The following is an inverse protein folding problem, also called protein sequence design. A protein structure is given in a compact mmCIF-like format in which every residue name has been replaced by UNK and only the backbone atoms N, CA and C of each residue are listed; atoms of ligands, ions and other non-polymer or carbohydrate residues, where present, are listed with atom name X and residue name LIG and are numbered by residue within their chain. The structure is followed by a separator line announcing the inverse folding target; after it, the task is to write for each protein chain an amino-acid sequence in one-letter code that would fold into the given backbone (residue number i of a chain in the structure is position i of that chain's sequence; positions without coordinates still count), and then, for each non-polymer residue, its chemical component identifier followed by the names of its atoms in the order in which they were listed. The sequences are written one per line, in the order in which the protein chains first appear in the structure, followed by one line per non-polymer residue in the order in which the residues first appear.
data_IF_643726440639
#
_entry.id   IF_643726440639
#
_cell.length_a   1.000
_cell.length_b   1.000
_cell.length_c   1.000
_cell.angle_alpha   90.00
_cell.angle_beta   90.00
_cell.angle_gamma   90.00
#
_symmetry.space_group_name_H-M   'P 1'
#
loop_
_entity.id
_entity.type
_entity.pdbx_description
1 polymer ?
#
# COMPACT_ATOMS: atom_id res chain seq x y z
N UNK A 1 -20.35 -9.29 28.20
CA UNK A 1 -19.46 -10.16 27.37
C UNK A 1 -19.17 -11.30 29.04
N UNK A 2 -19.12 -12.42 29.31
CA UNK A 2 -18.51 -13.02 29.75
C UNK A 2 -18.04 -13.78 29.34
N UNK A 3 -16.45 -14.55 30.32
CA UNK A 3 -15.88 -15.38 29.38
C UNK A 3 -16.41 -16.70 29.02
N UNK A 4 -17.43 -16.89 30.22
CA UNK A 4 -18.59 -18.32 29.37
C UNK A 4 -19.52 -17.81 28.18
N UNK A 5 -19.73 -16.83 28.27
CA UNK A 5 -20.44 -16.48 26.56
C UNK A 5 -19.35 -16.28 25.73
N UNK A 6 -18.30 -16.22 25.41
CA UNK A 6 -17.17 -15.83 24.73
C UNK A 6 -16.87 -17.75 23.84
N UNK A 7 -16.82 -18.60 25.19
CA UNK A 7 -16.45 -20.21 25.01
C UNK A 7 -17.56 -20.62 24.07
N UNK A 8 -19.28 -19.90 24.18
CA UNK A 8 -19.96 -20.07 23.50
C UNK A 8 -20.03 -20.24 22.11
N UNK A 9 -19.34 -19.15 21.37
CA UNK A 9 -19.17 -19.16 19.75
C UNK A 9 -17.76 -19.63 19.41
N UNK A 10 -16.65 -19.53 20.45
CA UNK A 10 -15.42 -19.84 19.88
C UNK A 10 -14.99 -21.17 20.96
N UNK A 11 -14.54 -22.58 20.46
CA UNK A 11 -14.68 -24.01 20.88
C UNK A 11 -12.92 -23.34 21.91
N UNK A 12 -12.19 -22.60 21.67
CA UNK A 12 -10.86 -21.87 21.87
C UNK A 12 -10.25 -20.25 21.87
N UNK A 13 -9.52 -20.53 22.17
CA UNK A 13 -8.63 -19.28 21.49
C UNK A 13 -7.68 -19.07 20.84
N UNK A 14 -7.58 -20.09 20.00
CA UNK A 14 -7.56 -20.33 18.70
C UNK A 14 -8.26 -20.03 17.20
N UNK A 15 -9.67 -20.32 17.79
CA UNK A 15 -10.31 -20.38 16.92
C UNK A 15 -10.64 -18.68 16.95
N UNK A 16 -11.05 -18.14 18.26
CA UNK A 16 -11.46 -16.77 18.19
C UNK A 16 -10.25 -15.43 17.29
N UNK A 17 -9.20 -16.00 17.33
CA UNK A 17 -7.74 -15.89 17.00
C UNK A 17 -8.05 -16.10 15.38
N UNK A 18 -8.65 -16.69 15.35
CA UNK A 18 -8.69 -17.32 13.37
C UNK A 18 -9.26 -16.85 12.95
N UNK A 19 -10.84 -16.72 13.53
CA UNK A 19 -12.12 -15.50 13.05
C UNK A 19 -11.79 -14.36 13.35
N UNK A 20 -10.74 -13.75 14.04
CA UNK A 20 -10.36 -12.26 14.04
C UNK A 20 -9.66 -12.23 12.75
N UNK A 21 -8.56 -12.97 12.25
CA UNK A 21 -7.73 -12.42 11.25
C UNK A 21 -8.59 -12.85 9.71
N UNK A 22 -9.61 -13.79 9.87
CA UNK A 22 -10.47 -13.89 8.58
C UNK A 22 -11.56 -12.32 8.29
N UNK A 23 -12.03 -12.17 9.39
CA UNK A 23 -13.04 -10.79 9.99
C UNK A 23 -11.97 -9.49 9.11
N UNK A 24 -10.64 -9.31 9.71
CA UNK A 24 -9.28 -8.27 9.24
C UNK A 24 -9.21 -8.53 7.72
N UNK A 25 -9.31 -9.82 7.11
CA UNK A 25 -8.73 -10.06 6.01
C UNK A 25 -9.90 -9.71 4.79
N UNK A 26 -11.00 -10.34 4.97
CA UNK A 26 -12.47 -9.96 4.74
C UNK A 26 -12.92 -8.38 4.55
N UNK A 27 -12.44 -7.64 5.37
CA UNK A 27 -12.17 -6.08 5.68
C UNK A 27 -11.40 -5.37 4.74
N UNK A 28 -10.17 -5.68 4.70
CA UNK A 28 -9.32 -5.39 4.10
C UNK A 28 -9.21 -5.93 2.54
N UNK A 29 -9.72 -6.69 1.94
CA UNK A 29 -9.88 -7.60 1.04
C UNK A 29 -11.09 -6.82 -0.18
N UNK A 30 -12.58 -6.67 0.73
CA UNK A 30 -13.08 -5.54 -0.12
C UNK A 30 -12.85 -3.99 0.11
N UNK A 31 -12.10 -3.48 1.03
CA UNK A 31 -11.61 -1.75 0.64
C UNK A 31 -11.02 -1.69 -0.54
N UNK A 32 -9.97 -2.90 -0.29
CA UNK A 32 -8.54 -3.09 -1.34
C UNK A 32 -8.86 -3.12 -3.04
N UNK A 33 -10.17 -4.50 -3.27
CA UNK A 33 -10.83 -4.57 -4.35
C UNK A 33 -11.66 -3.26 -4.97
N UNK A 34 -12.23 -2.80 -3.78
CA UNK A 34 -12.64 -1.08 -4.25
C UNK A 34 -11.91 -0.13 -5.04
N UNK A 35 -10.46 -0.03 -3.74
CA UNK A 35 -9.59 0.94 -4.26
C UNK A 35 -9.23 0.66 -5.61
N UNK A 36 -9.05 -0.93 -5.97
CA UNK A 36 -8.25 -0.81 -7.10
C UNK A 36 -9.44 -1.50 -8.64
N UNK A 37 -10.57 -0.94 -8.17
CA UNK A 37 -11.79 -0.69 -9.64
C UNK A 37 -12.05 0.34 -10.17
N UNK A 38 -11.68 1.87 -9.16
CA UNK A 38 -11.50 2.66 -8.95
C UNK A 38 -10.80 3.23 -10.66
N UNK A 39 -9.64 2.73 -10.11
CA UNK A 39 -8.42 3.46 -11.34
C UNK A 39 -8.13 2.43 -12.46
N UNK A 40 -7.69 3.66 -13.47
CA UNK A 40 -7.23 2.50 -14.39
C UNK A 40 -5.96 2.82 -15.05
N UNK A 41 -5.68 1.34 -15.74
CA UNK A 41 -4.14 0.65 -15.50
C UNK A 41 -3.72 0.55 -14.55
N UNK A 42 -2.89 -0.21 -14.61
CA UNK A 42 -2.35 -1.69 -13.61
C UNK A 42 -0.96 -0.86 -12.38
N UNK A 43 -0.40 0.41 -12.87
CA UNK A 43 0.28 1.29 -11.76
C UNK A 43 -0.84 2.50 -11.24
N UNK A 44 -1.85 2.82 -11.79
CA UNK A 44 -2.74 3.44 -11.03
C UNK A 44 -3.72 2.38 -9.62
N UNK A 45 -3.67 1.70 -10.23
CA UNK A 45 -4.41 0.36 -9.11
C UNK A 45 -3.37 -0.34 -8.18
N UNK A 46 -2.33 0.17 -8.29
CA UNK A 46 -1.48 -0.54 -7.19
C UNK A 46 -1.32 0.67 -6.61
N UNK A 47 -0.70 2.07 -6.81
CA UNK A 47 -1.20 3.05 -6.21
C UNK A 47 -2.44 3.24 -5.42
N UNK A 48 -3.32 2.74 -6.02
CA UNK A 48 -4.37 3.17 -4.98
C UNK A 48 -4.82 1.71 -4.02
N UNK A 49 -4.29 0.87 -3.91
CA UNK A 49 -3.90 -0.22 -2.99
C UNK A 49 -3.17 0.14 -2.22
N UNK A 50 -2.08 1.16 -2.24
CA UNK A 50 -0.97 1.47 -1.32
C UNK A 50 -2.47 2.85 -0.47
N UNK A 51 -1.98 3.49 -1.10
CA UNK A 51 -2.95 4.66 -0.57
C UNK A 51 -4.35 3.95 0.24
N UNK A 52 -5.00 3.10 -0.33
CA UNK A 52 -6.06 2.57 0.54
C UNK A 52 -5.44 1.81 2.20
N UNK A 53 -4.16 0.85 1.92
CA UNK A 53 -3.42 0.82 3.19
C UNK A 53 -3.19 1.05 3.62
N UNK A 54 -2.97 2.46 3.73
CA UNK A 54 -2.38 3.56 4.17
C UNK A 54 -3.18 4.03 5.43
N UNK A 55 -4.41 4.51 4.56
CA UNK A 55 -5.84 4.71 4.95
C UNK A 55 -6.46 3.62 6.29
N UNK A 56 -6.38 2.04 6.02
CA UNK A 56 -7.04 1.16 6.84
C UNK A 56 -5.76 1.35 8.10
N UNK A 57 -4.66 1.25 8.33
CA UNK A 57 -3.62 1.36 9.22
C UNK A 57 -4.31 2.80 9.92
N UNK A 58 -4.62 3.90 9.47
CA UNK A 58 -5.14 4.79 10.56
C UNK A 58 -6.17 4.41 10.60
N UNK A 59 -7.25 4.39 10.27
CA UNK A 59 -8.74 4.35 10.56
C UNK A 59 -8.41 2.59 11.78
N UNK A 60 -7.77 2.02 11.75
CA UNK A 60 -7.67 0.81 12.04
C UNK A 60 -6.53 0.93 12.91
N UNK A 61 -6.17 1.65 13.98
CA UNK A 61 -5.22 1.35 14.54
C UNK A 61 -4.78 0.12 15.23
N UNK A 62 -5.37 -0.62 15.61
CA UNK A 62 -5.98 -1.94 16.59
C UNK A 62 -4.83 -3.03 15.66
N UNK A 63 -5.37 -2.63 14.26
CA UNK A 63 -5.59 -3.74 13.01
C UNK A 63 -3.67 -3.99 12.85
N UNK A 64 -2.94 -2.25 12.63
CA UNK A 64 -1.81 -2.11 12.52
C UNK A 64 -0.97 -3.25 13.92
N UNK A 65 -1.51 -2.79 14.91
CA UNK A 65 -0.72 -3.32 15.83
C UNK A 65 -0.96 -5.11 16.48
N UNK A 66 -2.56 -5.45 16.22
CA UNK A 66 -2.90 -6.79 15.76
C UNK A 66 -1.99 -7.23 14.92
N UNK A 67 -1.45 -7.16 13.78
CA UNK A 67 -0.95 -7.30 12.16
C UNK A 67 0.79 -7.45 13.05
N UNK A 68 1.32 -6.68 13.55
CA UNK A 68 2.88 -6.51 14.21
C UNK A 68 2.87 -7.53 15.15
N UNK A 69 1.43 -7.58 16.22
CA UNK A 69 2.12 -8.52 17.49
C UNK A 69 1.78 -10.07 16.20
N UNK A 70 1.42 -10.02 15.34
CA UNK A 70 0.98 -11.15 14.64
C UNK A 70 2.35 -11.71 13.93
N UNK A 71 3.51 -10.75 13.51
CA UNK A 71 4.46 -10.91 12.86
C UNK A 71 4.95 -12.44 12.30
N UNK A 72 4.64 -13.35 11.55
CA UNK A 72 5.66 -14.16 11.28
C UNK A 72 3.93 -15.10 10.60
N UNK A 73 2.70 -14.87 11.00
CA UNK A 73 1.30 -14.96 10.40
C UNK A 73 1.40 -14.15 9.00
N UNK A 74 1.40 -14.55 7.92
CA UNK A 74 1.17 -14.02 6.75
C UNK A 74 0.59 -12.38 6.90
N UNK A 75 1.44 -11.74 6.24
CA UNK A 75 0.57 -10.01 5.87
C UNK A 75 -0.51 -10.01 5.52
N UNK A 76 -1.49 -9.65 5.53
CA UNK A 76 -3.11 -9.28 4.71
C UNK A 76 -3.38 -10.50 3.55
N UNK A 77 -3.59 -11.08 3.68
CA UNK A 77 -3.80 -12.37 2.60
C UNK A 77 -4.07 -11.35 1.23
N UNK A 78 -5.58 -10.84 1.61
CA UNK A 78 -5.77 -9.88 1.06
C UNK A 78 -5.28 -8.99 0.00
N UNK A 79 -3.96 -8.49 1.20
CA UNK A 79 -3.18 -7.52 0.15
C UNK A 79 -1.99 -8.38 -1.26
N UNK A 80 -1.42 -9.52 -0.69
CA UNK A 80 -0.93 -10.16 -1.73
C UNK A 80 -2.26 -10.73 -2.90
N UNK A 81 -2.88 -10.99 -2.70
CA UNK A 81 -4.59 -11.44 -3.51
C UNK A 81 -5.07 -10.35 -4.14
N UNK A 82 -5.07 -9.07 -3.77
CA UNK A 82 -5.42 -8.14 -4.36
C UNK A 82 -4.25 -7.07 -5.42
N UNK A 83 -3.10 -7.55 -5.28
CA UNK A 83 -1.48 -7.34 -6.10
C UNK A 83 -1.58 -8.16 -7.15
N UNK A 84 -1.48 -9.85 -6.78
CA UNK A 84 -2.03 -10.73 -7.72
C UNK A 84 -2.99 -10.54 -8.53
N UNK A 85 -4.15 -10.48 -8.33
CA UNK A 85 -5.12 -10.03 -9.39
C UNK A 85 -4.90 -8.85 -10.51
N UNK A 86 -4.42 -7.75 -9.52
CA UNK A 86 -4.04 -6.65 -10.66
C UNK A 86 -3.01 -6.95 -11.67
N UNK A 87 -1.91 -7.60 -10.92
CA UNK A 87 -0.57 -8.00 -12.35
C UNK A 87 -1.41 -9.45 -13.40
N UNK A 88 -2.03 -10.31 -12.46
CA UNK A 88 -3.09 -11.49 -13.39
C UNK A 88 -3.85 -10.30 -14.31
N UNK A 89 -4.97 -9.68 -14.30
CA UNK A 89 -5.16 -8.35 -15.25
C UNK A 89 -4.74 -8.09 -16.41
N UNK A 90 -3.29 -7.34 -15.62
CA UNK A 90 -2.40 -6.43 -16.29
C UNK A 90 -2.04 -7.49 -17.54
N UNK A 91 -1.30 -8.95 -17.07
CA UNK A 91 -0.84 -10.13 -17.77
C UNK A 91 -1.82 -10.14 -19.16
N UNK A 92 -3.20 -10.61 -18.56
CA UNK A 92 -4.21 -11.27 -19.36
C UNK A 92 -4.27 -9.73 -20.78
N UNK A 93 -4.16 -8.87 -20.09
CA UNK A 93 -4.45 -7.76 -21.56
C UNK A 93 -3.48 -6.82 -22.31
N UNK A 94 -2.16 -7.91 -21.74
CA UNK A 94 -1.10 -7.53 -22.61
C UNK A 94 0.00 -6.44 -22.46
N UNK A 95 -0.61 -5.69 -21.16
CA UNK A 95 0.29 -4.51 -20.08
C UNK A 95 1.11 -4.84 -19.49
N UNK A 96 1.77 -6.24 -19.70
CA UNK A 96 2.80 -6.35 -18.76
C UNK A 96 3.63 -6.74 -19.80
N UNK A 97 5.02 -6.31 -19.96
CA UNK A 97 6.14 -6.32 -20.54
C UNK A 97 6.32 -8.58 -20.85
N UNK A 98 7.00 -8.72 -22.05
CA UNK A 98 6.95 -10.30 -22.02
C UNK A 98 7.80 -10.70 -21.51
N UNK A 99 8.88 -9.81 -20.95
CA UNK A 99 10.19 -10.04 -20.36
C UNK A 99 9.38 -10.36 -18.37
N UNK A 100 8.87 -9.68 -18.30
CA UNK A 100 8.20 -9.24 -16.56
C UNK A 100 7.34 -10.89 -16.19
N UNK A 101 8.49 -11.62 -15.26
CA UNK A 101 7.73 -12.45 -14.82
C UNK A 101 6.36 -12.14 -13.57
N UNK A 102 5.23 -12.32 -13.91
CA UNK A 102 3.89 -12.15 -13.04
C UNK A 102 4.52 -12.41 -11.46
N UNK A 103 4.96 -14.02 -11.47
CA UNK A 103 5.16 -14.04 -9.97
C UNK A 103 6.03 -13.53 -9.24
N UNK A 104 7.45 -12.89 -10.28
CA UNK A 104 8.52 -11.80 -9.36
C UNK A 104 8.04 -10.57 -9.26
N UNK A 105 7.22 -10.26 -10.08
CA UNK A 105 6.38 -8.73 -9.95
C UNK A 105 5.39 -8.80 -8.70
N UNK A 106 4.74 -9.54 -8.70
CA UNK A 106 3.74 -9.82 -7.28
C UNK A 106 4.32 -10.02 -6.44
N UNK A 107 5.45 -10.81 -6.24
CA UNK A 107 6.13 -10.48 -4.86
C UNK A 107 7.36 -9.49 -4.08
N UNK A 108 7.70 -9.21 -5.27
CA UNK A 108 8.20 -7.07 -5.17
C UNK A 108 7.42 -6.41 -4.59
N UNK A 109 6.15 -6.12 -5.06
CA UNK A 109 5.45 -5.48 -4.97
C UNK A 109 4.59 -5.69 -3.49
N UNK A 110 4.49 -6.83 -3.43
CA UNK A 110 3.96 -7.14 -2.08
C UNK A 110 5.11 -7.29 -1.04
N UNK A 111 6.62 -7.22 -1.23
CA UNK A 111 7.69 -6.99 -0.60
C UNK A 111 7.69 -5.26 -0.16
N UNK A 112 7.75 -4.28 -1.07
CA UNK A 112 7.70 -3.42 -1.01
C UNK A 112 6.68 -2.67 -0.11
N UNK A 113 5.00 -3.28 -0.09
CA UNK A 113 4.04 -3.19 0.79
C UNK A 113 4.19 -3.27 1.95
N UNK A 114 4.40 -4.70 2.13
CA UNK A 114 4.41 -4.95 3.18
C UNK A 114 6.07 -3.96 4.45
N UNK A 115 7.04 -4.09 3.82
CA UNK A 115 7.89 -2.75 4.11
C UNK A 115 7.58 -1.88 4.71
N UNK A 116 6.56 -0.71 3.57
CA UNK A 116 5.57 0.29 4.11
C UNK A 116 5.08 0.08 5.36
N UNK A 117 4.22 -1.23 5.25
CA UNK A 117 3.55 -1.02 6.26
C UNK A 117 4.14 -1.47 7.69
N UNK A 118 5.47 -2.32 7.45
CA UNK A 118 6.45 -2.24 9.28
C UNK A 118 6.98 -0.94 9.57
N UNK A 119 6.75 -0.07 8.15
CA UNK A 119 8.03 1.60 9.08
C UNK A 119 6.80 2.90 9.29
N UNK A 120 5.13 2.02 9.03
CA UNK A 120 4.08 2.99 9.84
C UNK A 120 4.44 2.78 11.16
N UNK A 121 4.91 1.67 12.24
CA UNK A 121 4.74 1.86 13.15
C UNK A 121 6.36 2.08 13.79
N UNK A 122 7.33 2.68 13.17
CA UNK A 122 8.43 3.33 13.23
C UNK A 122 8.56 4.92 12.85
N UNK A 123 7.93 4.98 12.24
CA UNK A 123 8.08 6.81 11.45
C UNK A 123 6.95 7.83 12.22
N UNK A 124 7.26 9.32 12.13
CA UNK A 124 5.89 9.69 12.97
C UNK A 124 4.89 9.83 11.00
N UNK A 125 4.33 10.64 10.89
CA UNK A 125 3.30 10.17 10.25
C UNK A 125 3.51 11.23 8.78
N UNK A 126 4.48 12.24 9.16
CA UNK A 126 4.87 12.89 8.17
C UNK A 126 6.19 11.85 7.05
N UNK A 127 6.84 11.55 7.90
CA UNK A 127 8.16 10.65 7.47
C UNK A 127 7.55 9.67 6.70
N UNK A 128 6.08 8.60 7.19
CA UNK A 128 5.48 8.13 6.46
C UNK A 128 4.82 7.95 5.46
N UNK A 129 4.37 9.30 5.58
CA UNK A 129 3.85 9.99 4.28
C UNK A 129 4.78 10.08 3.10
N UNK A 130 6.18 11.09 3.30
CA UNK A 130 7.04 11.18 2.43
C UNK A 130 7.40 9.76 1.56
N UNK A 131 7.87 8.64 2.49
CA UNK A 131 8.25 7.40 2.29
C UNK A 131 7.44 6.88 1.46
N UNK A 132 5.90 6.86 2.04
CA UNK A 132 4.94 6.62 0.85
C UNK A 132 4.73 7.05 -0.60
N UNK A 133 5.08 8.20 -0.46
CA UNK A 133 5.12 9.10 -1.65
C UNK A 133 6.32 8.69 -2.85
N UNK A 134 7.67 8.91 -1.98
CA UNK A 134 8.58 7.96 -2.98
C UNK A 134 8.53 6.32 -3.07
N UNK A 135 7.80 5.47 -2.40
CA UNK A 135 7.33 4.17 -2.77
C UNK A 135 6.66 4.20 -4.26
N UNK A 136 5.33 4.92 -4.19
CA UNK A 136 4.52 5.68 -5.90
C UNK A 136 5.40 5.65 -6.61
N UNK A 137 6.16 7.27 -6.73
CA UNK A 137 6.94 7.34 -7.49
C UNK A 137 8.43 6.16 -8.01
N UNK A 138 8.05 4.91 -7.20
CA UNK A 138 9.37 3.79 -7.38
C UNK A 138 8.57 3.04 -8.72
N UNK A 139 7.12 3.11 -7.99
CA UNK A 139 6.11 2.19 -9.09
C UNK A 139 5.93 2.96 -10.17
N UNK A 140 5.72 4.50 -10.43
CA UNK A 140 5.27 5.05 -11.59
C UNK A 140 6.55 5.28 -12.43
N UNK A 141 8.09 4.66 -12.03
CA UNK A 141 9.17 4.54 -12.56
C UNK A 141 9.67 5.83 -12.57
N UNK A 142 9.20 7.18 -11.88
CA UNK A 142 9.53 8.37 -11.68
C UNK A 142 10.84 9.17 -10.70
N UNK A 143 11.05 7.80 -9.58
CA UNK A 143 11.70 8.16 -8.70
C UNK A 143 13.17 8.68 -8.64
N UNK A 144 13.71 8.18 -9.71
CA UNK A 144 15.59 8.59 -10.17
C UNK A 144 14.81 9.93 -11.51
N UNK A 145 13.56 10.23 -12.18
CA UNK A 145 13.48 11.23 -13.38
C UNK A 145 14.12 12.44 -12.64
N UNK A 146 14.77 13.03 -13.94
CA UNK A 146 15.48 14.19 -13.27
C UNK A 146 14.22 15.05 -13.33
N UNK A 147 14.38 15.91 -12.13
CA UNK A 147 13.46 17.16 -11.80
C UNK A 147 13.11 18.02 -12.55
N UNK A 148 12.35 18.43 -14.00
CA UNK A 148 12.51 19.42 -14.16
C UNK A 148 12.92 20.50 -13.38
N UNK A 149 13.78 21.41 -13.74
CA UNK A 149 14.26 22.37 -13.02
C UNK A 149 13.01 23.65 -13.44
N UNK A 150 12.85 24.13 -12.16
CA UNK A 150 11.87 25.10 -12.75
C UNK A 150 12.99 26.32 -13.71
N UNK A 151 12.12 27.41 -14.68
CA UNK A 151 13.14 27.66 -14.73
C UNK A 151 14.07 29.29 -14.21
N UNK A 152 15.26 29.63 -14.60
CA UNK A 152 16.19 29.68 -13.64
C UNK A 152 15.30 31.45 -13.73
N UNK A 153 14.80 32.33 -12.93
CA UNK A 153 14.79 33.54 -12.56
C UNK A 153 15.24 33.91 -13.56
N UNK A 154 15.02 34.94 -15.01
CA UNK A 154 15.97 35.53 -15.10
C UNK A 154 16.37 37.07 -14.52
N UNK A 155 17.60 37.32 -14.21
CA UNK A 155 17.28 38.73 -13.41
C UNK A 155 17.26 39.82 -13.90
N UNK A 156 16.16 39.90 -13.62
CA UNK A 156 15.38 41.96 -14.59
C UNK A 156 16.35 42.41 -14.31
N UNK A 157 16.84 43.05 -15.57
CA UNK A 157 17.96 44.13 -15.76
C UNK A 157 17.86 45.44 -15.17
N UNK A 158 18.06 45.97 -14.10
CA UNK A 158 17.61 47.28 -13.79
C UNK A 158 18.31 48.12 -14.63
N UNK A 159 17.78 48.90 -15.27
CA UNK A 159 17.98 49.81 -16.48
C UNK A 159 18.47 50.94 -15.73
N UNK A 160 19.19 51.30 -15.54
CA UNK A 160 20.69 52.66 -15.03
C UNK A 160 19.51 54.18 -15.72
N UNK A 161 19.35 54.66 -14.87
CA UNK A 161 19.16 56.39 -15.50
C UNK A 161 20.79 57.18 -15.37
N UNK A 162 20.57 57.60 -17.10
CA UNK A 162 21.63 58.58 -16.89
C UNK A 162 20.95 59.80 -17.45
N UNK A 163 21.84 60.85 -18.21
CA UNK A 163 23.00 61.43 -16.85
C UNK A 163 21.88 62.92 -16.21
#
# INVERSE_FOLDING_TARGET
MTSGSLYHYFPDKSALFAATVREIDEITSTRLRAAAAHSEGVVARLVAVLDEMHRLLRDYPHLAAFQGAMRGHAGPKALRDGIDGIVSDARAQGALPRRTDPGAAVDAIYALARGLMDRAAHLTPDAYAATLDSAQELIRGTLFAPRANPPASTPKRRSRPGP
#
